data_IF_854393686036
#
_entry.id   IF_854393686036
#
_cell.length_a   1.000
_cell.length_b   1.000
_cell.length_c   1.000
_cell.angle_alpha   90.00
_cell.angle_beta   90.00
_cell.angle_gamma   90.00
#
_symmetry.space_group_name_H-M   'P 1'
#
loop_
_entity.id
_entity.type
_entity.pdbx_description
1 polymer ?
#
# COMPACT_ATOMS: atom_id res chain seq x y z
N UNK A 1 16.60 24.65 -23.16
CA UNK A 1 16.48 25.57 -21.57
C UNK A 1 15.80 24.62 -21.22
N UNK A 2 16.39 24.13 -19.95
CA UNK A 2 16.59 22.68 -19.26
C UNK A 2 15.14 22.62 -18.30
N UNK A 3 14.78 21.62 -17.46
CA UNK A 3 13.89 21.15 -16.81
C UNK A 3 13.64 20.05 -16.79
N UNK A 4 14.76 19.28 -15.52
CA UNK A 4 14.28 18.01 -14.45
C UNK A 4 14.34 17.01 -14.63
N UNK A 5 15.89 16.02 -14.39
CA UNK A 5 15.06 14.38 -13.88
C UNK A 5 14.02 14.59 -13.39
N UNK A 6 13.55 13.86 -13.51
CA UNK A 6 12.34 13.15 -12.71
C UNK A 6 13.32 12.42 -11.72
N UNK A 7 13.63 12.39 -10.63
CA UNK A 7 13.84 11.81 -9.57
C UNK A 7 12.99 10.60 -9.22
N UNK A 8 13.99 9.71 -9.37
CA UNK A 8 12.51 8.02 -9.24
C UNK A 8 13.16 7.97 -7.60
N UNK A 9 11.87 8.86 -6.81
CA UNK A 9 11.41 8.32 -5.38
C UNK A 9 10.73 6.99 -5.61
N UNK A 10 11.20 6.60 -6.43
CA UNK A 10 11.11 5.13 -6.92
C UNK A 10 11.72 3.85 -6.45
N UNK A 11 12.86 3.55 -5.42
CA UNK A 11 13.18 3.04 -4.85
C UNK A 11 12.94 1.65 -3.77
N UNK A 12 11.63 3.19 -3.00
CA UNK A 12 10.85 2.80 -1.93
C UNK A 12 9.61 1.46 -2.54
N UNK A 13 9.38 2.43 -3.64
CA UNK A 13 7.82 1.70 -4.27
C UNK A 13 8.06 0.47 -4.68
N UNK A 14 9.14 -0.33 -5.12
CA UNK A 14 9.51 -1.24 -6.00
C UNK A 14 9.66 -2.69 -4.52
N UNK A 15 9.93 -2.31 -3.63
CA UNK A 15 10.05 -3.54 -2.60
C UNK A 15 8.34 -3.89 -1.98
N UNK A 16 7.59 -2.40 -1.95
CA UNK A 16 6.50 -2.67 -1.52
C UNK A 16 5.60 -3.61 -2.43
N UNK A 17 5.62 -3.27 -3.80
CA UNK A 17 4.80 -3.60 -4.85
C UNK A 17 5.06 -5.27 -5.24
N UNK A 18 6.37 -5.54 -5.12
CA UNK A 18 7.12 -7.14 -5.25
C UNK A 18 6.75 -7.77 -4.19
N UNK A 19 6.43 -7.19 -2.36
CA UNK A 19 5.82 -7.63 -1.56
C UNK A 19 4.18 -8.17 -1.58
N UNK A 20 3.79 -6.56 -2.02
CA UNK A 20 2.36 -7.07 -2.13
C UNK A 20 1.53 -7.81 -3.57
N UNK A 21 2.77 -8.26 -4.87
CA UNK A 21 2.30 -9.33 -5.69
C UNK A 21 2.45 -10.62 -5.22
N UNK A 22 3.27 -10.76 -4.01
CA UNK A 22 3.52 -12.09 -2.90
C UNK A 22 2.43 -12.41 -2.52
N UNK A 23 1.80 -11.51 -2.11
CA UNK A 23 0.07 -11.29 -1.37
C UNK A 23 -0.88 -11.80 -2.08
N UNK A 24 -0.92 -11.25 -3.28
CA UNK A 24 -1.79 -11.41 -4.67
C UNK A 24 -1.68 -12.38 -5.13
N UNK A 25 -0.48 -12.77 -5.43
CA UNK A 25 -0.31 -14.73 -5.68
C UNK A 25 -1.02 -15.67 -4.78
N UNK A 26 -0.36 -15.62 -3.10
CA UNK A 26 -0.48 -16.35 -2.30
C UNK A 26 -2.38 -16.23 -1.91
N UNK A 27 -3.24 -15.48 -2.05
CA UNK A 27 -4.39 -15.37 -1.50
C UNK A 27 -4.38 -15.59 -0.19
N UNK A 28 -3.46 -15.28 0.84
CA UNK A 28 -3.10 -15.12 2.30
C UNK A 28 -4.18 -14.29 2.75
N UNK A 29 -4.30 -14.61 4.04
CA UNK A 29 -4.81 -13.75 4.80
C UNK A 29 -3.79 -12.88 5.39
N UNK A 30 -3.85 -11.27 5.30
CA UNK A 30 -2.97 -10.55 5.79
C UNK A 30 -3.45 -9.14 6.48
N UNK A 31 -2.78 -9.24 7.92
CA UNK A 31 -2.88 -7.84 8.72
C UNK A 31 -2.60 -6.42 7.92
N UNK A 32 -3.41 -5.80 7.84
CA UNK A 32 -3.93 -4.55 7.29
C UNK A 32 -3.88 -3.43 8.00
N UNK A 33 -2.51 -2.92 8.76
CA UNK A 33 -2.47 -1.63 9.45
C UNK A 33 -2.91 -0.59 9.29
N UNK A 34 -3.79 0.43 9.14
CA UNK A 34 -3.82 1.73 8.40
C UNK A 34 -4.38 2.78 9.15
N UNK A 35 -4.17 4.46 9.14
CA UNK A 35 -4.66 5.02 9.95
C UNK A 35 -6.28 5.73 9.40
N UNK A 36 -7.07 5.67 9.96
CA UNK A 36 -8.31 5.83 10.08
C UNK A 36 -8.54 7.60 9.21
N UNK A 37 -9.08 8.04 8.76
CA UNK A 37 -9.38 9.70 8.52
C UNK A 37 -9.12 10.74 9.81
N UNK A 38 -10.07 9.85 11.35
CA UNK A 38 -10.04 9.91 12.42
C UNK A 38 -8.42 10.36 13.25
N UNK A 39 -7.37 9.78 12.32
CA UNK A 39 -6.35 9.92 13.53
C UNK A 39 -5.72 8.23 13.58
N UNK A 40 -6.83 7.45 14.05
CA UNK A 40 -6.87 6.17 15.13
C UNK A 40 -6.21 5.18 14.16
N UNK A 41 -5.16 4.43 14.69
CA UNK A 41 -4.82 3.15 13.59
C UNK A 41 -6.17 2.37 13.96
N UNK A 42 -6.38 1.44 12.76
CA UNK A 42 -7.09 0.29 12.70
C UNK A 42 -6.14 -0.56 12.53
N UNK A 43 -6.55 -2.15 12.55
CA UNK A 43 -5.92 -3.26 11.59
C UNK A 43 -6.99 -3.77 11.52
N UNK A 44 -6.72 -4.50 9.99
CA UNK A 44 -7.72 -5.23 9.57
C UNK A 44 -7.66 -6.64 8.94
N UNK A 45 -7.73 -7.85 9.20
CA UNK A 45 -7.37 -8.82 8.71
C UNK A 45 -8.12 -9.55 7.61
N UNK A 46 -7.55 -9.47 6.30
CA UNK A 46 -8.01 -9.62 4.72
C UNK A 46 -6.96 -10.27 4.08
N UNK A 47 -7.70 -10.61 2.69
CA UNK A 47 -6.88 -11.12 1.83
C UNK A 47 -6.77 -9.85 0.68
N UNK A 48 -5.53 -9.85 0.43
CA UNK A 48 -5.02 -8.97 -0.46
C UNK A 48 -5.95 -9.32 -1.98
N UNK A 49 -6.74 -8.19 -3.20
CA UNK A 49 -6.74 -9.35 -4.35
C UNK A 49 -6.31 -8.31 -5.40
N UNK A 50 -6.34 -7.02 -4.96
CA UNK A 50 -5.70 -6.46 -6.14
C UNK A 50 -5.07 -4.94 -5.55
N UNK A 51 -4.09 -4.62 -6.05
CA UNK A 51 -3.50 -3.08 -6.37
C UNK A 51 -4.19 -2.52 -7.42
N UNK A 52 -5.00 -1.27 -7.20
CA UNK A 52 -5.56 -0.50 -8.30
C UNK A 52 -4.60 0.98 -8.08
N UNK A 53 -3.93 1.92 -8.95
CA UNK A 53 -3.18 2.90 -8.96
C UNK A 53 -4.47 3.89 -9.69
N UNK A 54 -5.06 4.78 -8.72
CA UNK A 54 -5.64 5.72 -9.05
C UNK A 54 -5.34 7.00 -9.14
N UNK A 55 -5.29 8.00 -9.99
CA UNK A 55 -5.36 9.36 -9.94
C UNK A 55 -3.21 9.54 -9.31
N UNK A 56 -2.39 8.83 -9.03
CA UNK A 56 -1.38 9.07 -8.28
C UNK A 56 -1.21 8.60 -7.16
N UNK A 57 -2.66 7.88 -6.95
CA UNK A 57 -2.38 7.29 -5.28
C UNK A 57 -2.90 5.95 -5.52
N UNK A 58 -1.90 4.59 -4.60
CA UNK A 58 -2.65 3.65 -4.82
C UNK A 58 -3.25 3.25 -3.73
N UNK A 59 -3.76 2.02 -4.28
CA UNK A 59 -5.68 1.81 -3.73
C UNK A 59 -4.93 0.30 -3.18
N UNK A 60 -5.46 -0.22 -2.40
CA UNK A 60 -5.38 -1.83 -1.88
C UNK A 60 -6.89 -2.29 -2.14
N UNK A 61 -7.24 -3.29 -2.42
CA UNK A 61 -8.36 -3.82 -2.72
C UNK A 61 -8.45 -5.47 -1.64
N UNK A 62 -9.20 -5.68 -0.90
CA UNK A 62 -9.81 -6.76 -0.13
C UNK A 62 -10.26 -7.53 -0.78
N UNK A 63 -10.50 -8.67 -0.22
CA UNK A 63 -11.16 -9.83 -0.10
C UNK A 63 -12.91 -9.87 0.24
N UNK A 64 -12.78 -8.85 0.50
CA UNK A 64 -14.49 -8.41 1.28
C UNK A 64 -14.95 -6.98 0.54
N UNK A 65 -14.23 -6.72 -0.37
CA UNK A 65 -14.50 -5.58 -1.27
C UNK A 65 -14.07 -4.44 -0.93
N UNK A 66 -13.18 -4.34 0.55
CA UNK A 66 -13.06 -2.86 1.24
C UNK A 66 -11.80 -2.42 0.18
N UNK A 67 -11.88 -1.00 0.04
CA UNK A 67 -10.89 -0.81 -0.78
C UNK A 67 -10.00 0.33 -0.14
N UNK A 68 -8.94 0.31 0.71
CA UNK A 68 -8.31 1.28 1.02
C UNK A 68 -6.77 1.80 0.56
N UNK A 69 -7.21 3.16 1.19
CA UNK A 69 -5.93 3.89 0.26
C UNK A 69 -4.53 3.56 0.64
N UNK A 70 -3.50 3.15 0.28
CA UNK A 70 -2.00 2.65 0.56
C UNK A 70 -1.31 3.58 1.21
N UNK A 71 -1.58 4.93 1.10
CA UNK A 71 -1.42 6.31 1.55
C UNK A 71 -1.26 6.45 3.47
N UNK A 72 -2.62 5.43 3.32
CA UNK A 72 -2.74 5.51 5.23
C UNK A 72 -2.39 4.24 5.68
N UNK A 73 -2.14 3.20 4.64
CA UNK A 73 -1.85 1.79 5.40
C UNK A 73 -0.21 2.13 6.20
N UNK A 74 -0.04 1.62 7.22
CA UNK A 74 1.14 1.80 7.61
C UNK A 74 2.14 0.39 7.89
N UNK A 75 1.30 -1.04 7.85
CA UNK A 75 2.12 -1.99 8.07
C UNK A 75 0.95 -3.00 7.34
N UNK A 76 1.98 -4.05 6.54
CA UNK A 76 1.06 -5.17 5.93
C UNK A 76 1.54 -6.54 6.69
N UNK A 77 1.03 -7.01 7.64
CA UNK A 77 1.50 -8.41 7.91
C UNK A 77 2.82 -8.35 8.80
N UNK A 78 2.87 -6.93 10.10
CA UNK A 78 3.69 -6.12 10.46
C UNK A 78 5.15 -6.39 9.23
N UNK A 79 5.04 -5.59 8.20
CA UNK A 79 5.70 -5.03 7.48
C UNK A 79 5.82 -3.67 6.92
N UNK A 80 6.39 -2.55 7.67
CA UNK A 80 6.15 -1.54 7.07
C UNK A 80 6.40 -1.36 5.97
N UNK A 81 5.05 -0.39 5.23
CA UNK A 81 5.16 0.12 3.69
C UNK A 81 6.16 1.41 3.60
N UNK A 82 6.89 1.45 3.37
CA UNK A 82 8.11 2.18 3.58
C UNK A 82 7.71 3.60 2.22
N UNK A 83 6.66 4.32 2.55
CA UNK A 83 5.90 5.02 1.81
C UNK A 83 5.39 6.45 2.63
N UNK A 84 6.01 7.10 3.60
CA UNK A 84 6.03 8.12 4.19
C UNK A 84 7.35 9.03 4.55
N UNK A 85 8.12 8.92 3.67
CA UNK A 85 9.25 10.20 3.79
C UNK A 85 8.80 10.79 2.75
N UNK A 86 8.54 12.02 3.56
CA UNK A 86 8.33 13.37 3.07
C UNK A 86 9.46 13.78 2.39
#
# INVERSE_FOLDING_TARGET
>A
MPNFPSTPSTTASYSVQGMLQEYLGSGQLTEVVYRDSAGQICAVHDVIRELCSRAGQDFLLLGRGTMLPLDHVITINGRLLAGSTG
#
